data_IF_904954143950
#
_entry.id   IF_904954143950
#
_cell.length_a   1.000
_cell.length_b   1.000
_cell.length_c   1.000
_cell.angle_alpha   90.00
_cell.angle_beta   90.00
_cell.angle_gamma   90.00
#
_symmetry.space_group_name_H-M   'P 1'
#
loop_
_entity.id
_entity.type
_entity.pdbx_description
1 polymer ?
#
# COMPACT_ATOMS: atom_id res chain seq x y z
N UNK A 1 -27.95 8.98 9.03
CA UNK A 1 -25.99 8.13 9.11
C UNK A 1 -25.56 8.43 10.31
N UNK A 2 -25.24 9.75 10.88
CA UNK A 2 -24.91 9.90 12.23
C UNK A 2 -25.74 9.82 13.64
N UNK A 3 -26.76 9.87 13.13
CA UNK A 3 -27.99 9.87 14.36
C UNK A 3 -27.82 7.80 14.93
N UNK A 4 -27.45 7.32 13.94
CA UNK A 4 -27.37 6.03 14.25
C UNK A 4 -25.80 5.63 15.40
N UNK A 5 -25.00 6.11 14.58
CA UNK A 5 -23.62 6.00 15.55
C UNK A 5 -23.65 6.71 17.19
N UNK A 6 -24.52 8.32 16.51
CA UNK A 6 -24.55 8.71 18.04
C UNK A 6 -25.59 8.54 18.93
N UNK A 7 -26.27 7.36 18.86
CA UNK A 7 -27.35 6.80 19.74
C UNK A 7 -26.48 5.56 20.78
N UNK A 8 -25.61 4.77 20.28
CA UNK A 8 -24.69 4.01 21.09
C UNK A 8 -23.74 4.53 22.47
N UNK A 9 -24.08 3.74 23.09
CA UNK A 9 -22.86 3.86 24.34
C UNK A 9 -21.91 4.57 24.20
N UNK A 10 -20.76 5.18 24.78
CA UNK A 10 -19.62 5.65 24.42
C UNK A 10 -18.57 5.12 24.48
N UNK A 11 -18.95 3.39 25.36
CA UNK A 11 -18.03 3.14 25.47
C UNK A 11 -18.05 1.90 24.02
N UNK A 12 -19.17 1.60 23.48
CA UNK A 12 -19.67 0.97 22.36
C UNK A 12 -18.66 2.12 21.09
N UNK A 13 -19.34 2.98 21.05
CA UNK A 13 -18.26 3.75 20.14
C UNK A 13 -16.79 4.02 20.13
N UNK A 14 -16.25 3.93 20.77
CA UNK A 14 -14.77 3.88 21.29
C UNK A 14 -14.60 2.56 21.04
N UNK A 15 -15.16 1.25 20.90
CA UNK A 15 -14.95 0.20 20.76
C UNK A 15 -15.18 0.64 19.41
N UNK A 16 -15.67 0.90 18.28
CA UNK A 16 -15.96 0.51 17.14
C UNK A 16 -14.90 1.71 16.25
N UNK A 17 -14.52 2.59 17.19
CA UNK A 17 -13.46 3.45 16.61
C UNK A 17 -12.45 2.73 16.27
N UNK A 18 -11.65 1.88 17.76
CA UNK A 18 -10.90 1.04 17.40
C UNK A 18 -10.66 0.25 16.82
N UNK A 19 -11.69 -0.67 16.61
CA UNK A 19 -11.71 -1.72 16.19
C UNK A 19 -11.63 -1.30 14.41
N UNK A 20 -12.33 -0.20 14.17
CA UNK A 20 -11.50 0.28 12.60
C UNK A 20 -10.33 0.64 12.14
N UNK A 21 -9.92 1.63 13.24
CA UNK A 21 -8.92 1.63 13.00
C UNK A 21 -7.40 0.70 13.06
N UNK A 22 -8.03 -0.60 14.24
CA UNK A 22 -7.20 -2.21 14.19
C UNK A 22 -7.46 -2.51 12.57
N UNK A 23 -8.58 -2.66 12.49
CA UNK A 23 -8.59 -3.02 10.75
C UNK A 23 -7.64 -2.61 9.97
N UNK A 24 -7.82 -1.43 9.92
CA UNK A 24 -6.92 -0.38 8.87
C UNK A 24 -5.22 -0.77 9.21
N UNK A 25 -4.95 -1.18 9.98
CA UNK A 25 -3.37 -0.88 10.78
C UNK A 25 -3.19 -2.78 10.20
N UNK A 26 -4.27 -3.65 10.58
CA UNK A 26 -4.01 -5.14 10.13
C UNK A 26 -4.11 -5.39 8.47
N UNK A 27 -4.74 -4.35 7.47
CA UNK A 27 -4.77 -4.21 6.02
C UNK A 27 -3.55 -3.93 5.95
N UNK A 28 -2.86 -2.74 6.50
CA UNK A 28 -1.84 -2.48 5.56
C UNK A 28 -0.41 -3.17 6.45
N UNK A 29 -0.40 -3.89 7.58
CA UNK A 29 0.39 -4.77 8.07
C UNK A 29 0.81 -6.28 7.17
N UNK A 30 -0.85 -6.66 6.97
CA UNK A 30 -1.07 -7.80 6.55
C UNK A 30 -0.51 -8.08 4.86
N UNK A 31 0.02 -6.94 4.32
CA UNK A 31 0.38 -6.64 2.59
C UNK A 31 1.68 -7.47 2.57
N UNK A 32 2.75 -7.40 3.46
CA UNK A 32 3.86 -8.49 3.18
C UNK A 32 3.38 -9.88 3.80
N UNK A 33 3.56 -10.09 4.92
CA UNK A 33 3.42 -11.64 5.24
C UNK A 33 2.47 -12.16 4.43
N UNK A 34 1.53 -11.75 3.81
CA UNK A 34 0.24 -12.45 2.83
C UNK A 34 0.88 -12.40 1.43
N UNK A 35 1.31 -11.73 0.94
CA UNK A 35 2.25 -11.40 -0.34
C UNK A 35 2.85 -12.94 0.19
N UNK A 36 4.09 -12.83 0.87
CA UNK A 36 4.57 -14.18 0.92
C UNK A 36 4.52 -14.93 1.27
N UNK A 37 3.57 -15.11 2.15
CA UNK A 37 2.59 -16.57 2.24
C UNK A 37 1.40 -17.02 1.11
N UNK A 38 1.04 -15.97 0.23
CA UNK A 38 0.50 -16.33 -0.95
C UNK A 38 1.23 -17.11 -2.53
N UNK A 39 2.72 -16.76 -1.86
CA UNK A 39 3.93 -17.28 -3.04
C UNK A 39 3.83 -15.62 -3.97
N UNK A 40 3.42 -14.80 -3.71
CA UNK A 40 3.48 -13.66 -4.54
C UNK A 40 5.04 -12.43 -4.10
N UNK A 41 6.13 -13.62 -3.46
CA UNK A 41 6.96 -13.00 -2.88
C UNK A 41 8.22 -12.92 -4.58
N UNK A 42 8.86 -11.63 -5.08
CA UNK A 42 9.32 -11.99 -6.19
C UNK A 42 10.47 -12.75 -5.97
N UNK A 43 10.48 -13.51 -6.78
CA UNK A 43 11.59 -14.54 -7.02
C UNK A 43 13.13 -13.86 -7.26
N UNK A 44 14.17 -14.18 -7.55
CA UNK A 44 15.44 -13.13 -7.61
C UNK A 44 15.18 -12.73 -9.42
N UNK A 45 14.61 -13.93 -10.48
CA UNK A 45 14.44 -13.85 -11.20
C UNK A 45 13.55 -12.72 -11.97
N UNK A 46 12.31 -12.65 -11.23
CA UNK A 46 11.33 -11.23 -11.68
C UNK A 46 11.96 -10.00 -11.25
N UNK A 47 13.13 -9.56 -10.16
CA UNK A 47 14.13 -8.68 -10.13
C UNK A 47 14.62 -8.37 -10.87
N UNK A 48 15.46 -9.65 -11.56
CA UNK A 48 16.17 -9.83 -12.99
C UNK A 48 15.73 -8.96 -14.29
N UNK A 49 14.25 -9.64 -14.49
CA UNK A 49 13.80 -9.03 -15.41
C UNK A 49 13.55 -7.42 -15.53
N UNK A 50 12.66 -7.20 -14.93
CA UNK A 50 12.41 -6.04 -13.98
C UNK A 50 13.54 -5.11 -14.43
N UNK A 51 14.17 -5.32 -13.99
CA UNK A 51 16.25 -4.58 -14.32
C UNK A 51 16.35 -4.32 -15.68
N UNK A 52 15.86 -5.62 -16.68
CA UNK A 52 16.60 -5.27 -17.84
C UNK A 52 15.20 -4.43 -18.54
N UNK A 53 13.96 -4.26 -18.22
CA UNK A 53 13.27 -3.51 -18.41
C UNK A 53 12.93 -2.13 -18.03
N UNK A 54 13.65 -1.77 -16.87
CA UNK A 54 13.95 -0.36 -16.62
C UNK A 54 14.83 0.68 -17.82
N UNK A 55 13.60 1.88 -18.35
CA UNK A 55 14.37 2.68 -18.97
C UNK A 55 15.17 3.51 -18.64
N UNK A 56 16.52 3.58 -19.12
CA UNK A 56 17.60 4.25 -18.93
C UNK A 56 17.54 6.21 -19.48
N UNK A 57 17.31 7.08 -18.54
CA UNK A 57 16.90 8.26 -18.92
C UNK A 57 18.19 8.63 -19.86
N UNK A 58 18.12 8.62 -21.00
CA UNK A 58 19.33 9.55 -21.70
C UNK A 58 18.85 11.18 -21.65
N UNK A 59 19.26 12.10 -20.68
CA UNK A 59 20.14 13.01 -20.94
C UNK A 59 20.27 13.40 -22.56
N UNK A 60 19.76 14.20 -23.31
CA UNK A 60 20.27 14.55 -24.15
C UNK A 60 19.94 16.13 -23.98
N UNK A 61 21.46 16.89 -24.52
CA UNK A 61 21.28 18.72 -24.10
C UNK A 61 21.02 19.07 -25.58
N UNK A 62 20.32 20.14 -25.23
CA UNK A 62 19.50 20.95 -26.31
C UNK A 62 20.64 21.96 -27.06
N UNK A 63 21.14 21.57 -28.37
CA UNK A 63 21.65 22.44 -28.79
C UNK A 63 21.11 23.72 -29.12
N UNK A 64 21.03 24.58 -28.87
CA UNK A 64 20.44 25.74 -28.89
C UNK A 64 21.20 26.45 -29.95
N UNK A 65 20.28 26.25 -30.87
CA UNK A 65 20.46 26.88 -32.83
C UNK A 65 20.05 28.58 -32.34
N UNK A 66 20.99 29.04 -32.89
CA UNK A 66 21.56 30.66 -32.73
C UNK A 66 20.54 31.42 -33.79
#
# INVERSE_FOLDING_TARGET
MFRSFTNLSPTTRLAVGVGAIAWGFAGLYLTEPVADKLGYTPTEKDKAELDKMTPHIITVERRQER
#
